data_IF_827587305908
#
_entry.id   IF_827587305908
#
_cell.length_a   1.000
_cell.length_b   1.000
_cell.length_c   1.000
_cell.angle_alpha   90.00
_cell.angle_beta   90.00
_cell.angle_gamma   90.00
#
_symmetry.space_group_name_H-M   'P 1'
#
loop_
_entity.id
_entity.type
_entity.pdbx_description
1 polymer ?
#
# COMPACT_ATOMS: atom_id res chain seq x y z
N UNK A 1 -11.45 -37.99 -9.50
CA UNK A 1 -11.45 -37.54 -10.83
C UNK A 1 -9.59 -36.95 -11.70
N UNK A 2 -9.32 -37.91 -12.44
CA UNK A 2 -8.20 -38.00 -13.14
C UNK A 2 -8.39 -36.64 -14.12
N UNK A 3 -7.47 -35.62 -13.37
CA UNK A 3 -7.61 -33.82 -13.77
C UNK A 3 -6.37 -34.40 -15.32
N UNK A 4 -7.32 -34.18 -16.83
CA UNK A 4 -5.91 -34.58 -17.76
C UNK A 4 -5.15 -33.27 -17.67
N UNK A 5 -3.83 -33.67 -18.04
CA UNK A 5 -2.59 -33.01 -18.82
C UNK A 5 -2.90 -31.30 -19.23
N UNK A 6 -3.62 -31.28 -19.84
CA UNK A 6 -4.33 -30.22 -20.95
C UNK A 6 -5.17 -29.46 -19.69
N UNK A 7 -5.84 -30.23 -18.78
CA UNK A 7 -6.68 -29.41 -17.48
C UNK A 7 -5.77 -28.73 -16.48
N UNK A 8 -4.80 -29.30 -16.12
CA UNK A 8 -3.80 -29.40 -15.34
C UNK A 8 -2.89 -27.71 -15.83
N UNK A 9 -2.74 -28.21 -17.22
CA UNK A 9 -1.94 -26.90 -17.34
C UNK A 9 -2.64 -25.71 -17.72
N UNK A 10 -3.92 -25.75 -17.76
CA UNK A 10 -4.96 -24.20 -17.77
C UNK A 10 -5.08 -23.85 -16.55
N UNK A 11 -4.84 -24.88 -15.83
CA UNK A 11 -5.29 -24.48 -14.45
C UNK A 11 -4.15 -23.83 -14.03
N UNK A 12 -3.02 -24.10 -14.09
CA UNK A 12 -1.77 -23.83 -13.69
C UNK A 12 -1.75 -22.27 -14.15
N UNK A 13 -1.87 -22.42 -15.50
CA UNK A 13 -2.00 -20.70 -16.48
C UNK A 13 -2.73 -19.77 -15.67
N UNK A 14 -3.94 -20.62 -15.42
CA UNK A 14 -5.12 -19.63 -14.58
C UNK A 14 -4.82 -18.95 -13.43
N UNK A 15 -3.96 -19.80 -12.65
CA UNK A 15 -3.40 -19.30 -10.93
C UNK A 15 -2.26 -18.54 -11.30
N UNK A 16 -0.90 -19.02 -12.01
CA UNK A 16 0.09 -18.01 -12.64
C UNK A 16 -0.33 -16.23 -13.09
N UNK A 17 -1.53 -15.84 -13.94
CA UNK A 17 -2.00 -15.15 -14.21
C UNK A 17 -2.93 -14.46 -13.02
N UNK A 18 -3.40 -15.24 -12.45
CA UNK A 18 -4.25 -14.87 -11.15
C UNK A 18 -2.86 -13.82 -10.14
N UNK A 19 -1.72 -14.39 -9.64
CA UNK A 19 -1.05 -14.31 -8.61
C UNK A 19 -0.44 -13.76 -9.01
N UNK A 20 0.05 -13.93 -10.10
CA UNK A 20 1.02 -13.17 -10.88
C UNK A 20 0.74 -12.27 -12.17
N UNK A 21 1.82 -12.01 -12.97
CA UNK A 21 1.72 -10.99 -14.33
C UNK A 21 1.83 -11.97 -15.47
N UNK A 22 1.46 -13.36 -15.42
CA UNK A 22 1.73 -14.48 -16.34
C UNK A 22 3.00 -15.25 -16.38
N UNK A 23 2.89 -15.72 -17.17
CA UNK A 23 4.51 -16.51 -17.14
C UNK A 23 4.93 -17.45 -18.60
N UNK A 24 6.01 -17.30 -18.70
CA UNK A 24 6.48 -17.86 -19.82
C UNK A 24 6.09 -19.40 -19.99
N UNK A 25 6.35 -20.19 -21.13
CA UNK A 25 6.39 -21.89 -21.27
C UNK A 25 7.50 -22.43 -20.62
N UNK A 26 8.47 -21.68 -20.04
CA UNK A 26 9.71 -22.10 -18.95
C UNK A 26 8.96 -22.59 -17.89
N UNK A 27 8.50 -21.78 -17.55
CA UNK A 27 7.86 -21.37 -16.07
C UNK A 27 6.99 -22.30 -15.44
N UNK A 28 5.86 -22.07 -16.60
CA UNK A 28 4.83 -22.90 -16.65
C UNK A 28 5.36 -24.36 -16.32
N UNK A 29 6.01 -24.67 -17.69
CA UNK A 29 6.48 -26.23 -17.16
C UNK A 29 7.55 -26.42 -15.74
N UNK A 30 8.12 -25.64 -15.19
CA UNK A 30 8.59 -25.62 -13.62
C UNK A 30 7.45 -25.94 -13.20
N UNK A 31 6.27 -25.47 -12.51
CA UNK A 31 5.04 -25.30 -12.01
C UNK A 31 4.64 -26.49 -12.11
N UNK A 32 4.51 -26.83 -13.23
CA UNK A 32 3.32 -28.52 -13.40
C UNK A 32 4.66 -29.38 -12.90
N UNK A 33 5.68 -29.35 -12.44
CA UNK A 33 6.51 -30.50 -11.78
C UNK A 33 5.76 -31.15 -10.16
N UNK A 34 5.70 -30.24 -9.27
CA UNK A 34 4.65 -30.04 -8.41
C UNK A 34 3.39 -29.93 -8.22
N UNK A 35 2.65 -30.53 -6.68
CA UNK A 35 1.07 -30.44 -7.05
C UNK A 35 0.37 -29.35 -7.35
N UNK A 36 -0.99 -28.42 -7.85
CA UNK A 36 -1.30 -27.48 -7.48
C UNK A 36 -1.24 -26.66 -5.96
N UNK A 37 -1.64 -27.53 -5.54
CA UNK A 37 -1.36 -26.82 -3.77
C UNK A 37 0.35 -26.38 -3.01
N UNK A 38 1.14 -26.95 -3.98
CA UNK A 38 2.55 -26.71 -3.24
C UNK A 38 2.86 -25.39 -4.16
N UNK A 39 2.24 -25.19 -5.53
CA UNK A 39 2.18 -24.00 -5.75
C UNK A 39 1.87 -22.47 -5.39
N UNK A 40 0.10 -23.50 -5.44
CA UNK A 40 -0.42 -22.14 -4.32
C UNK A 40 0.56 -22.22 -3.28
N UNK A 41 1.06 -22.70 -2.23
CA UNK A 41 1.53 -22.24 -0.62
C UNK A 41 3.35 -21.38 -0.88
N UNK A 42 3.78 -22.20 -2.36
CA UNK A 42 4.81 -21.20 -2.72
C UNK A 42 4.53 -20.29 -2.95
N UNK A 43 3.67 -19.70 -3.56
CA UNK A 43 2.87 -18.42 -4.13
C UNK A 43 2.46 -17.50 -2.58
N UNK A 44 1.90 -18.54 -1.58
CA UNK A 44 1.77 -17.39 -0.52
C UNK A 44 2.69 -17.29 0.57
N UNK A 45 3.64 -17.95 0.72
CA UNK A 45 4.93 -17.89 1.23
C UNK A 45 6.11 -17.50 0.35
N UNK A 46 6.31 -16.19 0.48
CA UNK A 46 7.13 -15.32 -0.28
C UNK A 46 8.55 -15.64 -0.05
N UNK A 47 9.78 -16.11 -0.44
CA UNK A 47 11.07 -15.69 -0.05
C UNK A 47 11.47 -14.85 -0.22
N UNK A 48 11.64 -13.65 1.09
CA UNK A 48 11.99 -12.15 0.64
C UNK A 48 13.69 -12.02 0.30
N UNK A 49 14.43 -13.43 0.70
CA UNK A 49 15.80 -13.37 0.44
C UNK A 49 16.10 -13.47 -1.62
N UNK A 50 14.90 -13.66 -1.87
CA UNK A 50 15.23 -13.99 -3.93
C UNK A 50 15.00 -12.91 -4.14
N UNK A 51 15.00 -11.22 -3.30
CA UNK A 51 14.90 -10.10 -4.40
C UNK A 51 16.65 -10.02 -4.26
N UNK A 52 16.67 -9.79 -5.44
CA UNK A 52 18.11 -9.03 -6.08
C UNK A 52 18.64 -7.61 -5.79
N UNK A 53 18.23 -7.48 -4.81
CA UNK A 53 18.25 -6.13 -4.21
C UNK A 53 18.61 -5.07 -4.78
N UNK A 54 18.35 -4.23 -3.90
CA UNK A 54 18.41 -2.30 -4.36
C UNK A 54 19.87 -2.20 -4.87
N UNK A 55 20.79 -2.77 -4.52
CA UNK A 55 22.18 -2.72 -4.86
C UNK A 55 22.10 -2.84 -6.35
N UNK A 56 21.37 -3.56 -7.48
CA UNK A 56 21.22 -4.03 -8.66
C UNK A 56 20.63 -2.82 -9.04
N UNK A 57 19.62 -2.34 -8.82
CA UNK A 57 18.50 -1.09 -9.04
C UNK A 57 19.94 0.10 -8.80
N UNK A 58 20.17 0.62 -7.72
CA UNK A 58 21.22 1.20 -7.34
C UNK A 58 22.32 1.67 -8.46
N UNK A 59 22.94 0.36 -8.82
CA UNK A 59 24.01 0.09 -9.78
C UNK A 59 23.59 0.48 -11.38
N UNK A 60 22.44 0.58 -11.44
CA UNK A 60 22.17 0.51 -12.93
C UNK A 60 21.06 2.27 -13.18
N UNK A 61 20.37 2.42 -12.23
CA UNK A 61 19.86 3.02 -12.40
C UNK A 61 19.54 3.91 -10.77
N UNK A 62 20.52 5.10 -10.52
CA UNK A 62 20.75 5.84 -9.16
C UNK A 62 19.22 6.65 -8.71
N UNK A 63 18.12 6.85 -10.14
CA UNK A 63 17.39 7.65 -9.51
C UNK A 63 16.10 6.45 -9.43
N UNK A 64 15.96 5.68 -9.51
CA UNK A 64 15.34 4.36 -8.89
C UNK A 64 15.28 3.85 -7.72
N UNK A 65 17.10 3.61 -7.59
CA UNK A 65 17.44 3.57 -6.33
C UNK A 65 16.62 4.52 -4.95
N UNK A 66 17.14 5.70 -5.53
CA UNK A 66 16.87 6.66 -4.17
C UNK A 66 15.26 6.95 -4.13
N UNK A 67 14.46 6.68 -4.83
CA UNK A 67 12.95 7.14 -4.58
C UNK A 67 12.37 8.28 -4.18
N UNK A 68 13.65 9.68 -4.94
CA UNK A 68 13.50 10.50 -4.65
C UNK A 68 11.94 11.17 -4.98
N UNK A 69 12.32 10.75 -6.26
CA UNK A 69 10.80 11.58 -7.14
C UNK A 69 10.05 10.00 -7.90
N UNK A 70 8.97 10.35 -8.58
CA UNK A 70 8.08 9.07 -8.82
C UNK A 70 8.08 8.27 -10.00
N UNK A 71 8.52 9.18 -10.86
CA UNK A 71 9.56 8.54 -11.72
C UNK A 71 10.07 7.20 -11.44
N UNK A 72 11.09 7.87 -10.38
CA UNK A 72 12.07 6.99 -9.77
C UNK A 72 11.41 5.55 -9.00
N UNK A 73 10.69 5.86 -7.84
CA UNK A 73 9.62 5.19 -7.41
C UNK A 73 8.62 3.91 -8.24
N UNK A 74 8.20 4.55 -9.83
CA UNK A 74 7.44 3.71 -10.43
C UNK A 74 8.38 3.06 -11.39
N UNK A 75 9.49 3.28 -11.65
CA UNK A 75 10.78 2.25 -12.38
C UNK A 75 11.39 1.18 -11.30
N UNK A 76 11.37 1.50 -10.03
CA UNK A 76 11.87 0.40 -9.37
C UNK A 76 10.67 -0.31 -8.71
N UNK A 77 9.66 0.07 -9.09
CA UNK A 77 8.38 -1.13 -8.85
C UNK A 77 8.05 -1.76 -9.66
N UNK A 78 7.98 -1.32 -11.07
CA UNK A 78 7.61 -1.74 -12.22
C UNK A 78 9.59 -3.08 -12.66
N UNK A 79 10.51 -2.72 -12.49
CA UNK A 79 11.35 -3.59 -12.36
C UNK A 79 11.08 -4.55 -11.66
N UNK A 80 10.56 -4.62 -9.98
CA UNK A 80 10.35 -5.35 -9.18
C UNK A 80 9.14 -6.26 -9.66
N UNK A 81 8.31 -6.01 -10.51
CA UNK A 81 7.42 -6.81 -10.85
C UNK A 81 7.89 -7.85 -12.22
N UNK A 82 8.48 -7.45 -12.82
CA UNK A 82 9.46 -8.12 -14.43
C UNK A 82 10.30 -9.08 -13.30
N UNK A 83 11.15 -8.81 -12.48
CA UNK A 83 12.45 -9.87 -11.73
C UNK A 83 11.87 -10.35 -10.33
N UNK A 84 10.99 -10.09 -10.09
CA UNK A 84 10.82 -11.44 -8.42
C UNK A 84 10.24 -12.52 -8.98
N UNK A 85 10.83 -13.17 -8.13
CA UNK A 85 10.83 -14.78 -7.86
C UNK A 85 9.33 -15.25 -7.43
N UNK A 86 9.13 -14.23 -6.66
CA UNK A 86 7.45 -14.01 -6.00
C UNK A 86 6.74 -13.38 -6.47
N UNK A 87 5.75 -13.73 -7.42
CA UNK A 87 5.45 -12.26 -8.70
C UNK A 87 3.95 -11.99 -7.43
N UNK A 88 3.30 -12.67 -6.72
CA UNK A 88 2.02 -12.47 -5.51
C UNK A 88 2.46 -11.18 -4.68
N UNK A 89 3.52 -11.67 -4.30
CA UNK A 89 4.14 -10.31 -3.41
C UNK A 89 4.23 -8.31 -4.45
N UNK A 90 4.29 -8.41 -5.49
CA UNK A 90 4.34 -7.28 -6.11
C UNK A 90 2.57 -7.37 -6.67
N UNK A 91 2.00 -8.63 -6.97
CA UNK A 91 0.54 -8.37 -7.41
C UNK A 91 -0.64 -7.58 -6.45
N UNK A 92 -0.33 -8.45 -5.27
CA UNK A 92 -1.34 -7.99 -4.25
C UNK A 92 -1.13 -6.29 -3.87
N UNK A 93 0.37 -5.38 -3.66
CA UNK A 93 0.31 -4.47 -3.96
C UNK A 93 -0.12 -3.32 -4.95
N UNK A 94 -0.25 -4.07 -6.00
CA UNK A 94 -1.21 -3.51 -7.18
C UNK A 94 -2.60 -3.89 -7.36
N UNK A 95 -3.10 -4.67 -6.37
CA UNK A 95 -3.94 -4.44 -6.50
C UNK A 95 -4.96 -3.87 -5.44
N UNK A 96 -4.32 -3.89 -4.57
CA UNK A 96 -4.69 -2.44 -3.23
C UNK A 96 -4.45 -0.96 -3.76
N UNK A 97 -3.49 -0.87 -4.71
CA UNK A 97 -3.23 0.09 -5.00
C UNK A 97 -4.08 0.61 -5.89
N UNK A 98 -4.72 -0.54 -6.90
CA UNK A 98 -6.15 -0.04 -7.42
C UNK A 98 -7.19 0.47 -6.41
N UNK A 99 -7.13 0.54 -5.11
CA UNK A 99 -8.50 0.25 -4.56
C UNK A 99 -8.03 1.86 -3.80
N UNK A 100 -6.55 1.76 -3.15
CA UNK A 100 -6.57 2.82 -2.11
C UNK A 100 -5.81 3.63 -2.99
N UNK A 101 -5.64 4.33 -4.03
CA UNK A 101 -5.08 5.35 -5.28
C UNK A 101 -4.36 6.58 -4.57
N UNK A 102 -3.59 6.43 -4.82
CA UNK A 102 -2.62 7.61 -4.47
C UNK A 102 -1.69 8.52 -5.62
N UNK A 103 -1.39 9.67 -5.66
CA UNK A 103 -0.73 9.74 -7.07
C UNK A 103 -0.20 10.78 -6.90
N UNK A 104 1.08 11.03 -7.82
CA UNK A 104 2.20 12.56 -7.98
C UNK A 104 0.94 14.34 -8.24
N UNK A 105 0.33 13.99 -8.75
CA UNK A 105 -0.70 14.98 -8.80
C UNK A 105 -0.73 15.83 -7.40
N UNK A 106 -0.73 15.34 -6.12
CA UNK A 106 -1.11 15.79 -4.99
C UNK A 106 0.13 15.35 -4.00
N UNK A 107 0.87 14.17 -3.91
CA UNK A 107 1.68 13.43 -3.37
C UNK A 107 2.95 13.57 -4.02
N UNK A 108 3.54 14.88 -3.89
CA UNK A 108 5.01 15.23 -5.23
C UNK A 108 6.54 14.35 -4.59
N UNK A 109 5.94 13.65 -3.07
CA UNK A 109 7.10 12.99 -2.96
C UNK A 109 7.40 11.56 -3.39
N UNK A 110 7.92 11.17 -4.10
CA UNK A 110 8.43 9.78 -4.62
C UNK A 110 8.88 8.72 -3.66
N UNK A 111 9.33 9.51 -2.70
CA UNK A 111 9.43 8.05 -1.42
C UNK A 111 8.90 7.90 -0.57
N UNK A 112 7.40 8.86 -0.40
CA UNK A 112 6.63 8.71 0.41
C UNK A 112 5.24 7.53 -0.26
N UNK A 113 5.20 7.95 -1.91
CA UNK A 113 4.31 6.84 -2.52
C UNK A 113 5.16 5.53 -2.61
N UNK A 114 6.29 5.41 -2.85
CA UNK A 114 6.94 4.37 -2.55
C UNK A 114 7.10 2.98 -1.19
N UNK A 115 6.80 3.95 0.04
CA UNK A 115 6.90 3.25 1.40
C UNK A 115 5.11 3.29 1.20
N UNK A 116 4.28 3.53 0.87
CA UNK A 116 3.32 3.12 0.66
C UNK A 116 2.68 2.40 -0.45
N UNK A 117 3.49 1.69 -1.21
CA UNK A 117 3.89 0.60 -2.38
C UNK A 117 4.25 -0.19 -0.93
N UNK A 118 5.15 -0.24 -0.26
CA UNK A 118 6.26 -1.73 0.52
C UNK A 118 5.08 -1.69 1.97
N UNK A 119 3.99 -0.88 2.21
CA UNK A 119 3.31 -0.97 3.40
C UNK A 119 2.31 -1.66 2.52
N UNK A 120 1.55 -1.66 1.34
CA UNK A 120 0.80 -2.27 1.10
C UNK A 120 1.03 -4.19 0.73
N UNK A 121 2.42 -4.21 0.35
CA UNK A 121 3.34 -5.31 0.42
C UNK A 121 3.30 -5.83 1.58
N UNK A 122 3.94 -5.26 2.80
CA UNK A 122 3.69 -6.17 4.00
C UNK A 122 2.32 -6.59 4.48
N UNK A 123 1.51 -5.47 4.22
CA UNK A 123 0.19 -5.86 5.35
C UNK A 123 -1.10 -6.17 4.10
N UNK A 124 -0.99 -6.56 2.82
CA UNK A 124 -2.09 -6.80 1.87
C UNK A 124 -2.46 -8.14 1.64
N UNK A 125 -1.86 -9.18 2.33
CA UNK A 125 -2.14 -10.34 2.28
C UNK A 125 -3.01 -10.70 3.61
N UNK A 126 -2.41 -10.10 4.69
CA UNK A 126 -3.11 -9.82 5.95
C UNK A 126 -4.64 -9.59 6.22
N UNK A 127 -5.10 -9.30 7.26
CA UNK A 127 -6.18 -8.91 7.71
C UNK A 127 -6.46 -7.47 7.28
N UNK A 128 -8.01 -7.13 6.76
CA UNK A 128 -8.10 -5.89 6.41
C UNK A 128 -7.92 -4.87 7.44
N UNK A 129 -8.68 -5.04 8.76
CA UNK A 129 -8.69 -3.88 9.72
C UNK A 129 -6.80 -3.67 10.12
N UNK A 130 -5.90 -4.52 10.19
CA UNK A 130 -5.04 -4.15 9.95
C UNK A 130 -4.23 -3.30 8.96
N UNK A 131 -4.80 -3.63 7.83
CA UNK A 131 -4.14 -3.09 6.58
C UNK A 131 -4.45 -1.35 6.93
N UNK A 132 -6.35 -1.77 7.02
CA UNK A 132 -6.48 0.29 7.01
C UNK A 132 -6.06 0.55 8.35
N UNK A 133 -5.29 0.54 9.02
CA UNK A 133 -4.75 1.16 10.40
C UNK A 133 -3.55 1.62 9.85
N UNK A 134 -3.04 0.73 9.12
CA UNK A 134 -1.63 1.63 8.08
C UNK A 134 -1.90 1.75 7.45
N UNK A 135 -3.32 2.40 6.68
CA UNK A 135 -3.48 2.99 5.61
C UNK A 135 -3.56 4.44 5.72
N UNK A 136 -4.25 4.45 7.45
CA UNK A 136 -4.39 5.57 8.40
C UNK A 136 -3.93 6.14 8.62
N UNK A 137 -2.32 5.39 8.50
CA UNK A 137 -1.41 6.15 9.29
C UNK A 137 -0.45 6.31 7.83
N UNK A 138 -0.74 5.95 6.68
CA UNK A 138 0.20 6.64 5.62
C UNK A 138 0.25 7.55 5.11
N UNK A 139 1.30 8.40 5.01
CA UNK A 139 1.81 9.54 4.72
C UNK A 139 1.12 9.96 3.63
N UNK A 140 1.08 9.32 2.28
CA UNK A 140 0.66 9.38 1.31
C UNK A 140 -1.00 9.06 1.07
N UNK A 141 -1.82 8.50 1.62
CA UNK A 141 -3.40 8.64 1.70
C UNK A 141 -3.46 9.78 2.88
N UNK A 142 -2.77 10.06 3.88
CA UNK A 142 -3.27 11.23 4.86
C UNK A 142 -3.52 12.95 3.86
N UNK A 143 -2.07 12.58 3.05
CA UNK A 143 -1.97 13.75 2.28
C UNK A 143 -2.94 14.06 0.91
N UNK A 144 -3.12 12.36 0.60
CA UNK A 144 -4.15 12.48 -0.99
C UNK A 144 -5.93 12.86 -0.43
N UNK A 145 -6.02 12.45 0.98
CA UNK A 145 -7.47 13.19 1.54
C UNK A 145 -7.36 14.29 2.42
N UNK A 146 -6.28 14.46 2.73
CA UNK A 146 -6.63 15.98 3.03
C UNK A 146 -6.71 15.73 4.57
N UNK A 147 -6.38 14.41 5.19
CA UNK A 147 -6.23 14.19 6.81
C UNK A 147 -5.17 15.29 7.45
N UNK A 148 -4.38 15.66 7.14
CA UNK A 148 -3.62 16.74 7.94
C UNK A 148 -4.55 18.37 8.03
N UNK A 149 -5.38 18.07 7.22
CA UNK A 149 -6.57 19.53 7.75
C UNK A 149 -7.55 19.16 8.48
N UNK A 150 -7.60 17.64 9.41
CA UNK A 150 -8.24 17.44 10.07
C UNK A 150 -8.46 17.58 11.62
N UNK A 151 -8.55 18.85 12.22
CA UNK A 151 -8.43 19.20 13.18
C UNK A 151 -9.60 19.81 14.03
N UNK A 152 -9.26 19.44 15.62
CA UNK A 152 -10.30 19.17 16.86
C UNK A 152 -11.33 20.71 16.50
N UNK A 153 -10.84 21.66 16.46
CA UNK A 153 -12.30 22.78 15.94
C UNK A 153 -12.51 22.50 14.47
N UNK A 154 -11.58 22.03 13.54
CA UNK A 154 -11.95 22.41 12.03
C UNK A 154 -12.09 20.93 11.45
N UNK A 155 -12.93 20.29 11.59
CA UNK A 155 -13.12 18.93 11.18
C UNK A 155 -13.33 19.03 9.38
N UNK A 156 -12.25 18.09 9.17
CA UNK A 156 -12.18 17.64 7.83
C UNK A 156 -13.31 15.73 7.41
N UNK A 157 -14.00 15.78 6.90
CA UNK A 157 -14.44 14.42 6.95
C UNK A 157 -13.97 14.13 5.49
N UNK A 158 -13.00 14.02 4.77
CA UNK A 158 -12.78 13.56 3.70
C UNK A 158 -11.96 11.85 4.08
N UNK A 159 -11.32 11.80 4.70
CA UNK A 159 -11.14 10.69 5.21
C UNK A 159 -11.72 9.78 5.92
N UNK A 160 -12.51 10.01 6.52
CA UNK A 160 -13.62 9.08 7.44
C UNK A 160 -14.83 8.52 6.44
N UNK A 161 -15.19 9.68 5.35
CA UNK A 161 -16.26 9.59 4.36
C UNK A 161 -15.54 7.92 3.30
N UNK A 162 -14.29 8.42 3.43
CA UNK A 162 -13.77 7.45 2.18
C UNK A 162 -13.80 6.11 2.67
N UNK A 163 -13.25 6.18 3.89
CA UNK A 163 -12.90 4.83 4.89
C UNK A 163 -14.23 4.33 4.53
N UNK A 164 -15.34 4.94 5.34
CA UNK A 164 -16.86 4.12 5.44
C UNK A 164 -17.18 4.22 4.15
N UNK A 165 -17.31 4.65 2.82
CA UNK A 165 -17.36 4.51 1.74
C UNK A 165 -17.23 3.45 0.99
N UNK A 166 -15.73 3.52 -0.03
CA UNK A 166 -14.68 2.90 -0.24
C UNK A 166 -14.17 1.85 0.31
N UNK A 167 -13.89 1.85 1.38
CA UNK A 167 -12.43 1.10 2.05
C UNK A 167 -13.33 0.00 2.86
N UNK A 168 -14.43 0.45 3.18
CA UNK A 168 -14.91 -0.65 4.10
C UNK A 168 -16.65 -0.96 4.55
N UNK A 169 -17.56 0.06 4.53
CA UNK A 169 -18.72 -0.78 4.57
C UNK A 169 -19.52 -0.38 3.23
N UNK A 170 -18.93 0.27 2.35
CA UNK A 170 -19.74 0.50 1.51
C UNK A 170 -21.39 1.53 1.46
N UNK A 171 -21.34 2.20 0.13
CA UNK A 171 -22.67 3.16 0.46
C UNK A 171 -23.66 3.11 0.87
N UNK A 172 -24.20 3.30 1.42
CA UNK A 172 -26.03 3.29 2.30
C UNK A 172 -26.08 2.15 3.66
N UNK A 173 -24.27 2.24 4.33
CA UNK A 173 -24.51 1.48 5.09
C UNK A 173 -23.92 1.95 6.19
N UNK A 174 -23.83 3.62 6.13
CA UNK A 174 -23.49 4.28 7.52
C UNK A 174 -24.28 5.58 7.15
N UNK A 175 -24.03 6.57 8.15
CA UNK A 175 -25.09 7.49 8.52
C UNK A 175 -23.82 9.18 7.98
N UNK A 176 -24.47 10.16 7.52
CA UNK A 176 -23.62 11.33 7.34
C UNK A 176 -23.03 11.40 9.15
N UNK A 177 -23.69 11.26 10.02
CA UNK A 177 -23.40 11.46 11.48
C UNK A 177 -21.89 10.63 11.86
N UNK A 178 -22.50 9.24 10.96
CA UNK A 178 -21.27 7.95 11.21
C UNK A 178 -19.86 8.81 10.65
N UNK A 179 -20.00 9.49 9.39
CA UNK A 179 -19.08 10.62 8.64
C UNK A 179 -18.35 11.29 9.71
N UNK A 180 -19.12 12.08 10.15
CA UNK A 180 -18.79 12.70 11.47
C UNK A 180 -17.75 12.29 12.53
N UNK A 181 -18.44 11.12 13.37
CA UNK A 181 -17.73 10.66 14.20
C UNK A 181 -16.41 9.80 14.31
N UNK A 182 -16.29 9.56 12.33
CA UNK A 182 -15.55 9.32 11.72
C UNK A 182 -14.85 10.01 11.79
N UNK A 183 -14.63 10.98 11.16
CA UNK A 183 -13.63 12.62 11.13
C UNK A 183 -12.72 12.56 12.33
N UNK A 184 -13.70 12.80 13.09
CA UNK A 184 -13.24 13.19 14.82
C UNK A 184 -12.15 11.90 15.20
N UNK A 185 -12.63 10.87 15.35
CA UNK A 185 -11.55 10.13 15.75
C UNK A 185 -10.39 9.75 14.96
N UNK A 186 -10.25 10.70 13.88
CA UNK A 186 -8.91 10.84 12.81
C UNK A 186 -8.59 12.22 13.02
N UNK A 187 -8.97 13.12 13.83
CA UNK A 187 -8.56 14.27 14.32
C UNK A 187 -7.08 14.17 14.53
N UNK A 188 -6.08 15.29 14.65
CA UNK A 188 -4.84 15.17 14.96
C UNK A 188 -3.92 13.47 14.09
N UNK A 189 -4.42 13.48 13.38
CA UNK A 189 -3.51 12.22 12.67
C UNK A 189 -3.05 12.94 11.33
N UNK A 190 -1.57 13.37 11.50
CA UNK A 190 -1.55 14.08 10.48
C UNK A 190 -0.13 13.90 10.00
N UNK A 191 0.71 14.58 9.36
CA UNK A 191 2.38 14.39 8.76
C UNK A 191 2.91 15.64 9.36
N UNK A 192 4.24 14.80 9.86
CA UNK A 192 5.39 15.80 10.20
C UNK A 192 6.33 15.97 9.03
N UNK A 193 7.34 16.73 9.89
CA UNK A 193 8.07 17.12 8.74
C UNK A 193 7.94 18.14 7.03
N UNK A 194 6.74 18.83 7.16
CA UNK A 194 6.23 19.56 6.39
C UNK A 194 6.94 20.52 5.58
N UNK A 195 7.38 21.50 6.83
CA UNK A 195 8.27 22.53 6.53
C UNK A 195 9.38 22.18 5.78
N UNK A 196 10.33 21.16 6.48
CA UNK A 196 11.39 20.66 6.04
C UNK A 196 11.54 19.93 4.61
N UNK A 197 10.05 19.60 4.08
CA UNK A 197 10.15 19.27 2.72
C UNK A 197 9.98 20.05 1.75
N UNK A 198 9.75 21.01 2.03
CA UNK A 198 9.18 22.49 0.98
C UNK A 198 10.89 23.07 0.98
N UNK A 199 11.74 23.52 2.10
CA UNK A 199 12.88 24.18 1.93
C UNK A 199 14.02 23.11 1.59
N UNK A 200 14.49 21.85 1.39
CA UNK A 200 14.80 20.95 1.43
C UNK A 200 14.66 19.79 -0.09
N UNK A 201 13.58 19.71 -0.51
CA UNK A 201 13.11 19.69 -1.91
C UNK A 201 14.21 20.05 -2.79
N UNK A 202 15.05 21.42 -2.63
CA UNK A 202 15.67 21.86 -3.35
C UNK A 202 17.20 21.76 -2.97
N UNK A 203 17.54 21.27 -1.94
CA UNK A 203 18.34 20.80 -1.34
C UNK A 203 18.84 19.77 -1.12
N UNK A 204 18.85 18.75 -1.39
CA UNK A 204 18.93 17.28 -0.85
C UNK A 204 20.58 17.04 -0.95
N UNK A 205 21.44 17.01 0.29
CA UNK A 205 22.38 16.57 0.51
C UNK A 205 22.53 15.61 1.50
N UNK A 206 21.53 15.46 1.78
CA UNK A 206 21.55 14.25 3.04
C UNK A 206 21.54 13.30 2.62
N UNK A 207 21.69 12.90 1.04
CA UNK A 207 22.05 11.01 0.54
C UNK A 207 22.78 10.99 1.31
N UNK A 208 22.99 9.40 1.40
CA UNK A 208 21.85 8.78 1.56
C UNK A 208 21.20 8.39 2.72
N UNK A 209 21.24 9.30 3.47
CA UNK A 209 20.90 9.41 5.18
C UNK A 209 19.63 10.40 4.99
N UNK A 210 18.98 10.96 3.57
CA UNK A 210 17.88 12.41 3.99
C UNK A 210 16.61 11.54 4.45
N UNK A 211 16.35 12.02 5.14
CA UNK A 211 14.75 11.74 6.23
C UNK A 211 13.65 13.08 5.21
N UNK A 212 13.64 13.04 3.86
CA UNK A 212 13.15 14.16 3.12
C UNK A 212 12.21 13.57 3.18
N UNK A 213 11.67 12.85 3.61
CA UNK A 213 9.91 11.87 3.28
C UNK A 213 9.11 12.50 4.49
N UNK A 214 7.61 12.85 4.40
CA UNK A 214 6.56 12.68 5.13
C UNK A 214 6.51 11.50 6.17
N UNK A 215 6.48 11.60 7.21
CA UNK A 215 6.44 10.42 8.59
C UNK A 215 4.84 11.21 9.10
N UNK A 216 4.28 9.74 9.78
CA UNK A 216 3.33 9.90 10.63
C UNK A 216 3.47 10.93 11.73
N UNK A 217 2.37 11.79 12.54
CA UNK A 217 2.38 11.89 13.32
C UNK A 217 1.15 12.10 14.30
N UNK A 218 1.18 12.09 15.37
CA UNK A 218 -0.02 12.06 16.10
C UNK A 218 0.02 13.36 16.90
N UNK A 219 -1.03 14.42 16.88
CA UNK A 219 -0.42 15.26 17.68
C UNK A 219 -2.06 15.34 18.70
N UNK A 220 -1.65 14.81 19.95
CA UNK A 220 -2.81 14.63 20.89
C UNK A 220 -3.30 16.25 21.41
N UNK A 221 -3.06 16.80 21.35
CA UNK A 221 -3.37 18.44 21.49
C UNK A 221 -4.53 18.75 20.27
N UNK A 222 -4.19 18.44 19.14
CA UNK A 222 -5.25 18.55 18.15
C UNK A 222 -6.31 17.87 17.85
N UNK A 223 -6.42 16.67 18.57
CA UNK A 223 -7.01 15.12 19.03
C UNK A 223 -8.21 15.93 19.29
N UNK A 224 -9.60 15.27 18.93
CA UNK A 224 -11.01 15.59 19.61
C UNK A 224 -11.03 14.21 20.31
N UNK A 225 -10.51 14.46 21.85
CA UNK A 225 -10.85 13.08 22.81
C UNK A 225 -12.10 12.81 22.99
N UNK A 226 -12.98 12.67 22.32
CA UNK A 226 -14.63 12.19 22.61
C UNK A 226 -14.48 11.19 21.96
N UNK A 227 -14.97 10.36 22.98
CA UNK A 227 -15.25 8.43 22.56
C UNK A 227 -15.99 8.05 21.38
N UNK A 228 -15.57 7.58 20.46
CA UNK A 228 -16.44 6.50 19.41
C UNK A 228 -17.16 6.12 20.39
N UNK A 229 -18.79 6.25 20.56
CA UNK A 229 -19.59 5.66 21.09
C UNK A 229 -20.29 4.68 19.73
N UNK A 230 -18.91 3.43 20.05
CA UNK A 230 -19.06 1.86 18.63
C UNK A 230 -20.99 1.66 19.63
N UNK A 231 -21.93 2.54 18.32
CA UNK A 231 -23.00 1.52 19.40
C UNK A 231 -22.91 0.25 19.56
N UNK A 232 -23.77 -0.41 20.36
CA UNK A 232 -23.98 -2.11 21.22
C UNK A 232 -23.92 -3.03 19.86
N UNK A 233 -23.44 -2.83 19.00
CA UNK A 233 -23.34 -4.11 17.96
C UNK A 233 -22.55 -4.75 18.10
N UNK A 234 -22.04 -5.04 18.89
CA UNK A 234 -20.80 -5.87 19.14
C UNK A 234 -20.95 -7.04 20.47
N UNK A 235 -22.72 -6.85 21.19
CA UNK A 235 -22.87 -7.37 22.33
C UNK A 235 -24.14 -8.03 22.70
N UNK A 236 -24.15 -8.34 21.10
CA UNK A 236 -25.67 -9.24 20.75
C UNK A 236 -24.87 -10.83 20.37
#
# INVERSE_FOLDING_TARGET
MVVSDKQEYELRAHLLRRAGFGSTKQELQYYLRDSYEDTVEYLLTPNFDDWMGDHLVRRFDGEASGMINAPGASRNWLYRMISTANPLTEKIPLFWHGIFATGVPKVINGRVLFDQINMLRKYGTGKLDDLLLQLSQDPAMIVWLDNQENHKDAMNENWGRELLELFSMGVGNYTEEDVKECARAFTGWTIGNTEYMMVRAKRDSDWPYGRIAYHFEYREDDHDSCLLYTSDAADE
#
